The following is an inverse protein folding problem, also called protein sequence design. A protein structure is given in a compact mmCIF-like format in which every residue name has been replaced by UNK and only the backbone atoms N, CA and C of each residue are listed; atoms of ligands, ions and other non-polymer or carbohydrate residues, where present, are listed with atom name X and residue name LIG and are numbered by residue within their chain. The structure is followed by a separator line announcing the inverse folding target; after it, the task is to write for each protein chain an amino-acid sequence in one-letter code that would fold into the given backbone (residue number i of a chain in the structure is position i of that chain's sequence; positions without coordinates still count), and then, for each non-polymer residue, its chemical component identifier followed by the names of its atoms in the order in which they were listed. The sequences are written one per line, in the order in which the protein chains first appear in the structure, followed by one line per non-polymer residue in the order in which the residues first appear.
data_IF_808535080735
#
_entry.id   IF_808535080735
#
_cell.length_a   1.000
_cell.length_b   1.000
_cell.length_c   1.000
_cell.angle_alpha   90.00
_cell.angle_beta   90.00
_cell.angle_gamma   90.00
#
_symmetry.space_group_name_H-M   'P 1'
#
loop_
_entity.id
_entity.type
_entity.pdbx_description
1 polymer ?
#
# COMPACT_ATOMS: atom_id res chain seq x y z
N UNK A 1 1.33 17.25 -6.08
CA UNK A 1 -0.37 16.40 -6.46
C UNK A 1 -0.67 16.66 -7.89
N UNK A 2 -1.14 15.59 -8.17
CA UNK A 2 -1.57 14.89 -9.51
C UNK A 2 -3.13 16.52 -9.78
N UNK A 3 -3.39 16.68 -10.72
CA UNK A 3 -4.15 17.70 -10.73
C UNK A 3 -5.67 16.45 -11.27
N UNK A 4 -6.30 15.75 -10.08
CA UNK A 4 -7.59 15.55 -9.82
C UNK A 4 -8.89 15.58 -10.70
N UNK A 5 -8.86 15.19 -11.31
CA UNK A 5 -10.37 15.60 -12.14
C UNK A 5 -11.93 15.59 -11.87
N UNK A 6 -12.51 16.05 -11.82
CA UNK A 6 -13.74 16.07 -11.07
C UNK A 6 -14.41 15.07 -11.00
N UNK A 7 -14.15 14.29 -12.03
CA UNK A 7 -14.91 12.28 -12.91
C UNK A 7 -14.01 11.58 -11.49
N UNK A 8 -12.65 11.37 -11.15
CA UNK A 8 -12.21 10.90 -10.00
C UNK A 8 -12.28 11.03 -8.50
N UNK A 9 -12.88 12.56 -8.68
CA UNK A 9 -13.25 12.88 -7.12
C UNK A 9 -14.38 12.10 -6.92
N UNK A 10 -15.74 12.24 -8.05
CA UNK A 10 -16.77 11.42 -7.73
C UNK A 10 -16.81 9.89 -7.55
N UNK A 11 -15.79 9.51 -8.20
CA UNK A 11 -15.07 8.02 -8.08
C UNK A 11 -14.58 7.86 -6.47
N UNK A 12 -13.91 8.51 -5.97
CA UNK A 12 -13.94 8.68 -4.80
C UNK A 12 -14.33 8.77 -3.69
N UNK A 13 -15.44 9.52 -4.23
CA UNK A 13 -16.76 9.91 -2.89
C UNK A 13 -17.36 8.66 -2.86
N UNK A 14 -17.78 7.67 -4.40
CA UNK A 14 -18.53 6.99 -4.34
C UNK A 14 -17.75 5.53 -3.43
N UNK A 15 -16.24 5.21 -2.90
CA UNK A 15 -15.97 4.49 -3.06
C UNK A 15 -16.02 4.78 -1.72
N UNK A 16 -15.91 5.87 -0.84
CA UNK A 16 -15.76 6.24 0.65
C UNK A 16 -17.14 6.12 1.11
N UNK A 17 -18.46 6.43 0.03
CA UNK A 17 -19.61 6.16 1.05
C UNK A 17 -19.71 4.83 1.21
N UNK A 18 -19.63 4.15 -0.02
CA UNK A 18 -19.27 2.64 0.12
C UNK A 18 -18.86 1.43 1.29
N UNK A 19 -17.55 2.43 1.81
CA UNK A 19 -17.00 1.98 2.62
C UNK A 19 -16.75 2.58 4.13
N UNK A 20 -17.59 3.29 4.44
CA UNK A 20 -17.66 3.47 5.95
C UNK A 20 -17.69 2.78 6.47
N UNK A 21 -18.83 1.83 6.35
CA UNK A 21 -19.08 1.38 7.75
C UNK A 21 -18.27 -0.05 7.80
N UNK A 22 -16.82 -0.47 7.20
CA UNK A 22 -16.02 -1.15 6.81
C UNK A 22 -14.67 -0.84 7.49
N UNK A 23 -14.16 0.32 6.98
CA UNK A 23 -13.03 1.57 7.71
C UNK A 23 -12.81 1.59 8.52
N UNK A 24 -11.74 1.86 9.53
CA UNK A 24 -11.57 2.84 10.73
C UNK A 24 -11.83 4.77 10.65
N UNK A 25 -11.96 5.32 11.39
CA UNK A 25 -12.44 6.62 11.02
C UNK A 25 -10.67 7.37 10.50
N UNK A 26 -9.77 6.78 10.84
CA UNK A 26 -8.74 7.29 10.54
C UNK A 26 -8.22 7.52 9.30
N UNK A 27 -8.39 5.95 8.99
CA UNK A 27 -8.54 5.36 6.74
C UNK A 27 -9.37 5.83 6.22
N UNK A 28 -11.00 6.33 6.75
CA UNK A 28 -11.96 6.94 6.23
C UNK A 28 -11.46 8.66 6.09
N UNK A 29 -10.44 9.26 6.52
CA UNK A 29 -10.07 10.66 6.58
C UNK A 29 -8.63 10.64 5.16
N UNK A 30 -7.67 9.69 5.25
CA UNK A 30 -7.12 9.65 4.06
C UNK A 30 -7.79 9.63 2.75
N UNK A 31 -7.72 10.46 1.57
CA UNK A 31 -8.18 10.68 0.39
C UNK A 31 -6.77 10.12 -0.12
N UNK A 32 -5.86 9.49 0.16
CA UNK A 32 -4.16 9.24 -1.00
C UNK A 32 -4.66 7.69 -1.06
N UNK A 33 -5.68 6.94 0.52
CA UNK A 33 -6.23 5.67 0.40
C UNK A 33 -7.00 5.44 -0.96
N UNK A 34 -7.68 6.11 -0.95
CA UNK A 34 -9.26 5.94 -2.15
C UNK A 34 -8.64 6.08 -3.13
N UNK A 35 -7.63 6.93 -3.55
CA UNK A 35 -6.85 7.59 -4.81
C UNK A 35 -6.09 6.31 -5.31
N UNK A 36 -5.27 5.80 -4.28
CA UNK A 36 -4.29 4.80 -4.88
C UNK A 36 -5.39 3.80 -5.20
N UNK A 37 -6.45 3.05 -4.44
CA UNK A 37 -7.26 2.01 -4.60
C UNK A 37 -7.94 2.01 -6.67
N UNK A 38 -8.18 3.55 -6.57
CA UNK A 38 -9.27 3.93 -7.56
C UNK A 38 -8.10 3.75 -9.02
N UNK A 39 -7.18 4.48 -8.82
CA UNK A 39 -5.83 4.61 -9.87
C UNK A 39 -5.09 3.14 -9.97
N UNK A 40 -5.23 1.89 -8.64
CA UNK A 40 -4.87 0.94 -9.50
C UNK A 40 -5.89 -0.02 -10.34
N UNK A 41 -6.90 0.58 -10.06
CA UNK A 41 -8.19 -0.05 -11.33
C UNK A 41 -9.08 0.85 -11.99
N UNK A 42 -8.05 1.77 -12.64
CA UNK A 42 -8.65 2.66 -13.66
C UNK A 42 -9.86 3.12 -13.22
N UNK A 43 -9.85 3.06 -12.23
CA UNK A 43 -11.21 4.41 -11.15
C UNK A 43 -12.33 3.12 -11.77
N UNK A 44 -12.48 1.96 -11.29
CA UNK A 44 -13.49 1.22 -11.42
C UNK A 44 -14.00 1.00 -10.08
N UNK A 45 -15.11 1.40 -9.71
CA UNK A 45 -15.75 1.97 -8.67
C UNK A 45 -15.69 0.14 -8.28
N UNK A 46 -16.44 -0.88 -8.83
CA UNK A 46 -16.80 -1.87 -8.10
C UNK A 46 -15.64 -2.95 -8.04
N UNK A 47 -14.13 -3.07 -8.85
CA UNK A 47 -13.17 -3.78 -8.67
C UNK A 47 -12.21 -2.93 -7.56
N UNK A 48 -12.65 -1.61 -7.49
CA UNK A 48 -11.55 -0.78 -6.14
C UNK A 48 -12.38 -1.23 -4.76
N UNK A 49 -13.39 -1.35 -4.99
CA UNK A 49 -14.03 -2.00 -3.63
C UNK A 49 -13.99 -3.34 -3.39
N UNK A 50 -13.97 -3.97 -4.25
CA UNK A 50 -13.28 -5.17 -3.90
C UNK A 50 -12.02 -5.85 -3.33
N UNK A 51 -11.18 -4.88 -4.12
CA UNK A 51 -9.62 -4.70 -3.66
C UNK A 51 -9.69 -3.99 -2.23
N UNK A 52 -10.27 -3.10 -2.01
CA UNK A 52 -10.37 -2.43 -0.59
C UNK A 52 -10.90 -3.23 0.68
N UNK A 53 -11.92 -3.92 0.12
CA UNK A 53 -12.51 -4.98 1.25
C UNK A 53 -11.43 -6.41 1.78
N UNK A 54 -10.70 -6.39 0.55
CA UNK A 54 -9.73 -7.74 0.70
C UNK A 54 -8.43 -7.11 1.52
N UNK A 55 -8.32 -5.74 1.31
CA UNK A 55 -7.34 -5.18 1.96
C UNK A 55 -7.43 -5.13 3.53
N UNK A 56 -9.04 -4.35 4.21
CA UNK A 56 -9.63 -4.28 4.94
C UNK A 56 -9.47 -6.02 6.13
N UNK A 57 -9.96 -6.49 5.57
CA UNK A 57 -9.87 -7.89 6.07
C UNK A 57 -8.83 -8.72 6.13
N UNK A 58 -7.73 -8.63 5.47
CA UNK A 58 -6.23 -8.62 5.77
C UNK A 58 -5.95 -7.79 7.02
N UNK A 59 -5.86 -6.54 7.13
CA UNK A 59 -5.68 -5.51 8.08
C UNK A 59 -5.81 -6.41 9.54
N UNK A 60 -7.62 -7.18 9.43
CA UNK A 60 -7.92 -6.94 10.38
C UNK A 60 -6.96 -8.82 11.28
N UNK A 61 -7.24 -9.51 10.03
CA UNK A 61 -6.43 -11.01 10.16
C UNK A 61 -5.31 -10.65 10.61
N UNK A 62 -4.36 -9.65 10.21
CA UNK A 62 -2.36 -9.91 10.59
C UNK A 62 -2.33 -8.72 11.50
N UNK A 63 -3.47 -7.62 12.20
CA UNK A 63 -3.36 -7.26 13.25
C UNK A 63 -2.19 -5.87 13.01
N UNK A 64 -2.32 -5.62 11.78
CA UNK A 64 -1.08 -4.65 11.16
C UNK A 64 -0.91 -3.42 11.90
N UNK A 65 -2.28 -2.92 12.61
CA UNK A 65 -2.30 -1.76 13.56
C UNK A 65 -1.76 -1.47 14.80
N UNK A 66 -1.50 -3.08 14.88
CA UNK A 66 -0.81 -3.46 16.12
C UNK A 66 0.92 -3.66 15.70
N UNK A 67 0.91 -4.09 14.75
CA UNK A 67 2.56 -4.86 14.75
C UNK A 67 3.54 -3.62 15.15
N UNK A 68 3.63 -2.55 14.66
CA UNK A 68 4.39 -1.64 15.21
C UNK A 68 5.13 -1.61 16.47
N UNK A 69 3.89 -1.79 17.50
CA UNK A 69 4.23 -2.17 18.86
C UNK A 69 4.51 -3.57 19.34
N UNK A 70 3.86 -4.43 18.79
CA UNK A 70 4.24 -6.03 19.25
C UNK A 70 5.19 -6.88 18.72
N UNK A 71 5.41 -6.16 17.57
CA UNK A 71 6.47 -7.27 16.87
C UNK A 71 7.85 -6.87 17.12
N UNK A 72 8.72 -7.48 17.90
CA UNK A 72 9.57 -7.78 18.50
C UNK A 72 10.69 -8.94 17.19
N UNK A 73 11.39 -7.85 16.56
CA UNK A 73 12.10 -8.87 15.32
C UNK A 73 13.39 -9.46 16.12
N UNK A 74 13.26 -11.08 15.80
CA UNK A 74 14.12 -12.21 16.07
C UNK A 74 15.36 -11.84 16.22
N UNK A 75 16.55 -11.06 17.12
CA UNK A 75 18.01 -11.42 16.97
C UNK A 75 18.83 -11.72 15.96
N UNK A 76 18.13 -12.83 15.04
CA UNK A 76 19.34 -13.31 13.89
C UNK A 76 20.24 -12.48 13.27
N UNK A 77 21.59 -12.77 12.94
CA UNK A 77 22.70 -11.46 12.80
C UNK A 77 22.33 -10.63 11.39
N UNK A 78 21.90 -9.72 11.20
CA UNK A 78 22.34 -8.59 10.73
C UNK A 78 22.27 -9.09 8.94
N UNK A 79 21.05 -9.51 8.41
CA UNK A 79 21.03 -9.09 7.04
C UNK A 79 21.07 -7.57 7.09
N UNK A 80 21.99 -6.68 6.35
CA UNK A 80 22.24 -5.30 6.56
C UNK A 80 20.57 -4.85 5.14
N UNK A 81 19.73 -4.98 5.24
CA UNK A 81 19.07 -4.45 4.85
C UNK A 81 18.24 -3.04 5.14
N UNK A 82 19.49 -2.09 5.28
CA UNK A 82 19.57 -0.99 5.45
C UNK A 82 18.59 -0.64 4.31
N UNK A 83 17.33 0.74 5.02
CA UNK A 83 16.59 1.21 4.40
C UNK A 83 17.36 2.75 3.40
N UNK A 84 18.00 1.89 1.94
CA UNK A 84 18.96 3.31 1.16
C UNK A 84 18.16 4.37 1.51
N UNK A 85 18.91 5.64 1.61
CA UNK A 85 18.82 7.03 1.93
C UNK A 85 17.71 7.08 0.57
N UNK A 86 16.55 8.05 0.81
CA UNK A 86 15.37 8.79 -0.18
C UNK A 86 16.01 9.13 -1.06
N UNK A 87 15.50 8.56 -2.63
CA UNK A 87 15.56 8.83 -4.00
C UNK A 87 15.44 10.68 -3.59
N UNK A 88 16.25 11.49 -4.97
CA UNK A 88 15.74 12.87 -5.15
C UNK A 88 14.41 12.97 -5.05
N UNK A 89 13.64 12.12 -4.89
CA UNK A 89 11.48 12.22 -4.98
C UNK A 89 11.48 12.18 -3.84
N UNK A 90 12.10 11.82 -2.46
CA UNK A 90 11.80 11.53 -1.22
C UNK A 90 11.36 10.15 -1.26
N UNK A 91 11.32 9.22 -2.45
CA UNK A 91 10.94 8.06 -1.84
C UNK A 91 11.87 6.88 -1.30
N UNK A 92 11.61 6.44 -0.02
CA UNK A 92 11.98 5.45 0.21
C UNK A 92 12.26 3.85 -0.43
N UNK A 93 13.56 3.62 -0.85
CA UNK A 93 14.49 2.49 -1.25
C UNK A 93 14.42 1.24 -0.80
N UNK A 94 13.38 0.37 -1.02
CA UNK A 94 13.78 -0.71 -0.70
C UNK A 94 14.27 -1.41 -1.42
N UNK A 95 15.94 -2.02 -0.98
CA UNK A 95 16.44 -2.70 -2.04
C UNK A 95 16.02 -4.40 -1.39
N UNK A 96 15.11 -5.07 -2.28
CA UNK A 96 14.77 -6.56 -1.86
C UNK A 96 16.52 -7.07 -2.79
N UNK A 97 17.06 -7.77 -1.79
CA UNK A 97 18.40 -8.46 -2.30
C UNK A 97 18.50 -9.73 -3.05
N UNK A 98 17.05 -9.96 -2.69
CA UNK A 98 16.54 -11.96 -3.10
C UNK A 98 16.88 -11.71 -5.01
N UNK A 99 16.23 -10.77 -5.89
CA UNK A 99 16.12 -11.12 -7.22
C UNK A 99 17.18 -10.80 -8.17
N UNK A 100 18.86 -10.69 -7.73
CA UNK A 100 19.71 -10.15 -8.03
C UNK A 100 20.51 -11.24 -8.64
N UNK A 101 20.24 -12.81 -8.14
CA UNK A 101 20.79 -13.88 -8.11
C UNK A 101 20.27 -14.68 -8.91
N UNK A 102 19.62 -14.12 -9.83
CA UNK A 102 18.39 -15.12 -10.75
C UNK A 102 18.80 -14.65 -12.14
N UNK A 103 19.77 -13.82 -12.74
CA UNK A 103 19.90 -12.88 -13.87
C UNK A 103 21.52 -13.41 -14.38
N UNK A 104 22.38 -13.84 -13.97
CA UNK A 104 23.64 -14.16 -14.23
C UNK A 104 23.84 -15.70 -14.89
N UNK A 105 22.53 -16.08 -14.69
CA UNK A 105 23.11 -17.53 -15.55
C UNK A 105 22.41 -17.70 -16.86
N UNK A 106 21.92 -16.70 -17.79
CA UNK A 106 21.02 -16.63 -18.70
C UNK A 106 21.66 -15.75 -19.77
N UNK A 107 22.82 -15.34 -19.71
CA UNK A 107 23.70 -15.03 -20.69
C UNK A 107 24.98 -15.41 -20.97
N UNK A 108 26.03 -16.03 -21.63
CA UNK A 108 27.00 -16.52 -22.20
C UNK A 108 27.56 -17.84 -21.24
#
# INVERSE_FOLDING_TARGET
MDKITDEEKKVMDELRERTINDLTPKLLEDDSLFYRFAKARDFNVVESEAMLRKHISWRKEFQIDTILTDYEPPEEPSCHHRSKSNNAFGRDLTTNEFTDKRNVERSS
#
